data_IF_193006252922
#
_entry.id   IF_193006252922
#
_cell.length_a   1.000
_cell.length_b   1.000
_cell.length_c   1.000
_cell.angle_alpha   90.00
_cell.angle_beta   90.00
_cell.angle_gamma   90.00
#
_symmetry.space_group_name_H-M   'P 1'
#
loop_
_entity.id
_entity.type
_entity.pdbx_description
1 polymer ?
#
# COMPACT_ATOMS: atom_id res chain seq x y z
N UNK A 1 24.53 5.47 7.82
CA UNK A 1 25.35 6.17 8.65
C UNK A 1 24.58 6.68 10.32
N UNK A 2 24.35 5.53 10.46
CA UNK A 2 23.59 6.13 12.13
C UNK A 2 24.30 6.84 12.85
N UNK A 3 24.18 7.62 13.43
CA UNK A 3 24.43 9.07 14.44
C UNK A 3 25.81 9.36 13.92
N UNK A 4 25.86 10.00 12.84
CA UNK A 4 26.98 10.05 11.97
C UNK A 4 28.66 9.32 12.21
N UNK A 5 28.25 8.05 12.48
CA UNK A 5 29.86 7.24 13.19
C UNK A 5 30.69 6.39 12.28
N UNK A 6 29.73 6.51 10.97
CA UNK A 6 29.94 5.99 9.97
C UNK A 6 29.32 5.08 8.88
N UNK A 7 29.70 3.87 8.01
CA UNK A 7 28.86 3.01 7.59
C UNK A 7 28.23 1.82 8.53
N UNK A 8 27.49 1.35 8.47
CA UNK A 8 27.42 0.13 9.75
C UNK A 8 26.39 -0.44 8.81
N UNK A 9 26.70 -1.82 8.78
CA UNK A 9 26.16 -3.30 8.04
C UNK A 9 25.54 -3.91 9.30
N UNK A 10 24.19 -4.32 9.24
CA UNK A 10 23.16 -5.26 10.28
C UNK A 10 22.59 -6.65 8.94
N UNK A 11 22.85 -7.90 9.49
CA UNK A 11 23.05 -9.10 9.03
C UNK A 11 21.35 -9.59 9.97
N UNK A 12 20.55 -10.34 8.84
CA UNK A 12 19.54 -11.12 9.26
C UNK A 12 18.91 -11.89 8.24
N UNK A 13 17.78 -12.39 8.19
CA UNK A 13 16.89 -13.48 7.29
C UNK A 13 15.73 -12.57 6.53
N UNK A 14 14.78 -12.54 5.73
CA UNK A 14 13.69 -12.18 4.78
C UNK A 14 12.51 -13.32 6.04
N UNK A 15 11.86 -12.36 6.67
CA UNK A 15 11.31 -13.18 7.72
C UNK A 15 10.33 -13.14 7.06
N UNK A 16 9.42 -12.43 5.94
CA UNK A 16 7.78 -12.66 5.20
C UNK A 16 7.94 -11.69 4.00
N UNK A 17 7.64 -11.56 2.93
CA UNK A 17 6.88 -10.77 1.65
C UNK A 17 5.73 -10.25 1.53
N UNK A 18 5.26 -9.21 1.12
CA UNK A 18 3.50 -8.81 0.38
C UNK A 18 3.18 -8.32 2.03
N UNK A 19 4.02 -7.23 2.86
CA UNK A 19 3.38 -6.82 3.93
C UNK A 19 2.41 -5.52 3.54
N UNK A 20 0.96 -5.32 3.95
CA UNK A 20 0.48 -4.45 3.00
C UNK A 20 -0.22 -3.80 4.49
N UNK A 21 -0.43 -4.04 5.64
CA UNK A 21 -0.59 -3.65 6.57
C UNK A 21 -2.71 -3.09 6.12
N UNK A 22 -3.28 -3.74 5.60
CA UNK A 22 -4.43 -3.37 4.86
C UNK A 22 -3.85 -2.11 4.14
N UNK A 23 -2.85 -1.64 3.74
CA UNK A 23 -2.75 -0.64 2.54
C UNK A 23 -2.36 -0.64 1.65
N UNK A 24 -3.58 -0.69 0.02
CA UNK A 24 -3.18 -1.29 -1.10
C UNK A 24 -2.03 -0.91 -1.78
N UNK A 25 -1.29 0.39 -1.54
CA UNK A 25 -0.33 0.94 -2.03
C UNK A 25 0.56 0.21 -1.09
N UNK A 26 0.98 -0.36 -0.53
CA UNK A 26 1.97 -0.74 0.58
C UNK A 26 2.04 -2.50 -0.04
N UNK A 27 3.56 -2.43 -0.23
CA UNK A 27 3.99 -4.32 -0.61
C UNK A 27 5.61 -4.40 0.00
N UNK A 28 5.83 -4.83 1.25
CA UNK A 28 7.20 -4.61 1.69
C UNK A 28 7.73 -5.74 1.90
N UNK A 29 8.63 -5.72 2.40
CA UNK A 29 9.50 -7.17 2.52
C UNK A 29 10.07 -6.94 4.10
N UNK A 30 9.56 -7.70 4.98
CA UNK A 30 9.57 -8.27 6.23
C UNK A 30 11.52 -8.63 6.52
N UNK A 31 11.91 -8.17 7.65
CA UNK A 31 13.55 -8.50 7.70
C UNK A 31 13.64 -8.57 9.09
N UNK A 32 14.37 -9.50 10.04
CA UNK A 32 14.69 -9.08 11.35
C UNK A 32 16.34 -8.60 11.41
N UNK A 33 16.72 -8.32 10.12
CA UNK A 33 18.18 -7.58 10.02
C UNK A 33 17.65 -6.41 10.94
N UNK A 34 18.87 -5.45 11.42
CA UNK A 34 18.22 -4.35 12.36
C UNK A 34 18.14 -3.17 11.93
N UNK A 35 17.11 -2.37 11.83
CA UNK A 35 16.82 -1.24 10.85
C UNK A 35 16.40 -0.62 12.52
N UNK A 36 17.83 0.46 12.59
CA UNK A 36 17.59 1.41 13.56
C UNK A 36 17.59 2.90 12.58
N UNK A 37 17.66 4.11 12.95
CA UNK A 37 17.32 5.61 12.81
C UNK A 37 19.29 5.68 12.04
N UNK A 38 19.31 6.36 10.37
CA UNK A 38 20.19 6.19 10.01
C UNK A 38 20.41 5.35 8.91
N UNK A 39 19.77 4.04 8.79
CA UNK A 39 19.82 2.96 7.75
C UNK A 39 18.33 2.70 6.65
N UNK A 40 17.46 3.94 7.30
CA UNK A 40 16.32 4.14 6.07
C UNK A 40 17.38 4.52 5.65
N UNK A 41 16.47 4.17 3.78
CA UNK A 41 17.60 4.65 2.61
C UNK A 41 18.14 3.98 2.32
N UNK A 42 18.86 2.92 2.95
CA UNK A 42 19.89 1.81 2.43
C UNK A 42 19.35 0.61 2.12
N UNK A 43 20.31 0.38 1.58
CA UNK A 43 20.21 -0.96 0.82
C UNK A 43 19.92 -2.52 1.25
N UNK A 44 19.08 -3.08 1.05
CA UNK A 44 18.77 -4.42 1.20
C UNK A 44 19.64 -5.56 0.52
N UNK A 45 20.73 -6.01 0.74
CA UNK A 45 21.06 -6.79 -0.27
C UNK A 45 21.11 -8.27 0.62
N UNK A 46 21.27 -9.53 -0.96
CA UNK A 46 21.30 -10.83 -0.20
C UNK A 46 22.94 -11.05 -0.72
N UNK A 47 22.95 -12.42 -0.42
CA UNK A 47 24.38 -12.84 -0.06
C UNK A 47 25.42 -12.59 -1.44
N UNK A 48 24.68 -12.62 -3.06
CA UNK A 48 25.11 -12.35 -4.09
C UNK A 48 25.54 -10.77 -3.83
N UNK A 49 24.92 -9.98 -3.38
CA UNK A 49 25.36 -8.48 -3.18
C UNK A 49 24.54 -8.07 -4.33
N UNK A 50 23.15 -8.83 -4.29
CA UNK A 50 22.18 -7.99 -5.22
C UNK A 50 21.06 -7.36 -4.44
N UNK A 51 20.78 -5.98 -4.97
CA UNK A 51 19.80 -4.99 -4.26
C UNK A 51 18.48 -6.20 -4.31
N UNK A 52 17.85 -6.48 -3.28
CA UNK A 52 16.39 -6.66 -2.89
C UNK A 52 15.17 -5.74 -2.64
N UNK A 53 15.62 -4.81 -1.99
CA UNK A 53 15.12 -3.71 -1.24
C UNK A 53 16.16 -2.76 -0.65
N UNK A 54 14.66 -1.34 -0.35
CA UNK A 54 15.47 -0.22 0.13
C UNK A 54 14.84 -0.13 1.89
N UNK A 55 15.55 -0.33 2.93
CA UNK A 55 15.25 0.01 3.99
C UNK A 55 14.41 1.29 4.54
N UNK A 56 13.15 1.56 4.75
CA UNK A 56 12.40 2.30 5.16
C UNK A 56 11.90 2.26 6.81
N UNK A 57 11.14 1.52 7.47
CA UNK A 57 11.11 1.75 8.67
C UNK A 57 11.00 0.29 9.64
N UNK A 58 11.08 1.04 10.76
CA UNK A 58 10.54 -0.57 11.88
C UNK A 58 9.12 -0.22 12.27
N UNK A 59 8.51 -1.51 12.94
CA UNK A 59 6.99 -1.71 13.35
C UNK A 59 7.66 -1.39 15.08
N UNK A 60 7.50 -0.48 15.37
CA UNK A 60 7.76 -0.41 17.21
C UNK A 60 6.70 0.85 18.04
N UNK A 61 6.17 0.38 18.94
CA UNK A 61 5.28 1.02 20.04
C UNK A 61 6.30 2.28 20.53
N UNK A 62 7.74 1.75 20.67
CA UNK A 62 8.98 2.42 21.54
C UNK A 62 9.95 4.06 20.51
N UNK A 63 9.83 3.24 19.13
CA UNK A 63 10.60 3.80 18.58
C UNK A 63 11.89 3.36 18.64
N UNK A 64 12.33 1.70 19.17
CA UNK A 64 13.15 0.97 19.12
C UNK A 64 13.14 0.12 18.21
N UNK A 65 14.50 -0.82 17.82
CA UNK A 65 13.77 -2.08 17.20
C UNK A 65 13.60 -2.75 18.02
N UNK A 66 12.77 -3.78 17.19
CA UNK A 66 12.10 -4.96 18.40
C UNK A 66 12.14 -6.28 16.99
N UNK A 67 13.20 -6.40 16.58
CA UNK A 67 12.74 -7.82 15.57
C UNK A 67 12.25 -7.51 14.14
N UNK A 68 11.62 -5.89 14.13
CA UNK A 68 10.37 -6.18 12.75
C UNK A 68 11.01 -5.05 12.24
N UNK A 69 11.76 -5.75 11.05
CA UNK A 69 12.55 -4.02 10.10
C UNK A 69 11.72 -4.29 8.88
N UNK A 70 11.20 -3.26 7.94
CA UNK A 70 10.68 -2.82 6.73
C UNK A 70 11.56 -2.92 5.63
N UNK A 71 10.86 -2.99 4.03
CA UNK A 71 11.98 -2.62 3.03
C UNK A 71 11.06 -2.50 2.19
N UNK A 72 11.27 -1.85 1.31
CA UNK A 72 10.66 -1.42 -0.39
C UNK A 72 11.32 -2.59 -1.05
N UNK A 73 10.75 -3.68 -1.91
CA UNK A 73 11.29 -4.17 -2.62
C UNK A 73 11.67 -3.42 -3.77
N UNK A 74 12.42 -4.12 -4.37
CA UNK A 74 13.52 -3.85 -5.79
C UNK A 74 12.49 -3.51 -6.39
N UNK A 75 12.02 -4.58 -6.91
CA UNK A 75 10.93 -4.24 -8.35
C UNK A 75 10.21 -3.01 -8.45
N UNK A 76 9.75 -3.06 -6.65
CA UNK A 76 8.91 -1.25 -6.64
C UNK A 76 9.52 -0.58 -7.05
N UNK A 77 10.80 -0.25 -6.41
CA UNK A 77 12.20 0.75 -5.99
C UNK A 77 12.25 0.95 -8.11
N UNK A 78 12.56 -0.06 -8.94
CA UNK A 78 13.01 0.48 -10.09
C UNK A 78 11.59 1.04 -10.92
N UNK A 79 10.44 1.14 -11.00
CA UNK A 79 9.30 1.32 -11.06
C UNK A 79 8.74 3.25 -10.82
N UNK A 80 9.16 3.12 -9.32
CA UNK A 80 9.25 4.06 -8.83
C UNK A 80 10.15 5.35 -9.27
N UNK A 81 11.40 4.61 -9.53
CA UNK A 81 12.87 5.50 -9.82
C UNK A 81 12.40 5.87 -11.40
N UNK A 82 12.21 4.80 -11.70
CA UNK A 82 11.90 4.98 -13.65
C UNK A 82 11.28 6.33 -14.04
N UNK A 83 9.30 6.63 -12.83
CA UNK A 83 8.96 7.72 -13.00
C UNK A 83 9.50 8.81 -12.96
N UNK A 84 10.45 9.33 -11.79
CA UNK A 84 11.20 10.40 -10.87
C UNK A 84 11.91 10.63 -12.09
N UNK A 85 12.90 9.50 -12.47
CA UNK A 85 13.60 10.18 -13.43
C UNK A 85 13.55 10.56 -15.21
N UNK A 86 12.03 10.16 -15.48
CA UNK A 86 11.47 10.16 -16.43
C UNK A 86 10.57 11.49 -17.03
N UNK A 87 10.04 12.01 -15.41
CA UNK A 87 8.77 12.83 -15.43
C UNK A 87 9.05 13.32 -14.19
N UNK A 88 10.33 13.46 -13.36
CA UNK A 88 10.22 14.15 -12.41
C UNK A 88 9.72 14.17 -11.21
N UNK A 89 8.56 13.29 -11.24
CA UNK A 89 7.40 12.87 -10.27
C UNK A 89 6.63 11.26 -10.45
N UNK A 90 6.13 10.98 -9.19
CA UNK A 90 5.23 9.51 -9.19
C UNK A 90 4.30 9.67 -10.19
N UNK A 91 3.55 8.94 -11.18
CA UNK A 91 2.62 9.24 -11.78
C UNK A 91 2.03 7.89 -11.84
N UNK A 92 1.79 7.28 -10.55
CA UNK A 92 0.52 6.02 -10.11
C UNK A 92 -0.61 6.91 -10.29
N UNK A 93 -1.59 5.73 -10.16
CA UNK A 93 -2.67 6.71 -10.19
C UNK A 93 -3.18 6.31 -8.60
N UNK A 94 -3.39 7.39 -7.88
CA UNK A 94 -3.96 7.65 -6.24
C UNK A 94 -5.45 7.61 -6.46
N UNK A 95 -6.40 6.95 -5.23
CA UNK A 95 -7.47 7.84 -5.08
C UNK A 95 -8.07 7.79 -3.83
N UNK A 96 -7.10 7.87 -3.17
CA UNK A 96 -7.02 8.64 -1.73
C UNK A 96 -6.18 7.15 -0.65
N UNK A 97 -6.09 7.72 0.29
CA UNK A 97 -5.22 7.12 1.53
C UNK A 97 -6.94 6.31 2.31
N UNK A 98 -6.05 5.01 2.14
CA UNK A 98 -7.22 4.21 2.86
C UNK A 98 -6.75 2.54 3.21
N UNK A 99 -7.66 2.00 4.32
CA UNK A 99 -7.01 0.56 4.43
C UNK A 99 -8.37 -0.08 4.11
N UNK A 100 -7.89 -1.78 4.00
CA UNK A 100 -9.24 -2.41 3.81
C UNK A 100 -9.05 -3.81 4.49
N UNK A 101 -9.79 -4.59 4.84
CA UNK A 101 -9.60 -6.13 5.54
C UNK A 101 -10.75 -7.09 4.44
N UNK A 102 -10.23 -7.93 4.10
CA UNK A 102 -10.74 -9.05 3.49
C UNK A 102 -12.09 -9.67 4.72
N UNK A 103 -13.16 -9.67 3.90
CA UNK A 103 -14.48 -10.22 4.32
C UNK A 103 -15.20 -11.30 3.07
N UNK A 104 -16.10 -11.78 4.31
CA UNK A 104 -17.02 -12.72 3.71
C UNK A 104 -18.76 -12.20 4.33
N UNK A 105 -19.37 -11.61 3.07
CA UNK A 105 -21.14 -11.30 3.69
C UNK A 105 -21.14 -12.32 3.43
N UNK A 106 -22.94 -12.06 3.63
CA UNK A 106 -24.01 -12.70 2.61
C UNK A 106 -25.31 -12.05 2.68
N UNK A 107 -24.98 -12.21 1.12
CA UNK A 107 -26.26 -11.02 0.33
C UNK A 107 -27.03 -12.22 -0.32
N UNK A 108 -28.34 -11.61 -0.55
CA UNK A 108 -29.55 -12.28 -1.00
C UNK A 108 -29.16 -14.27 -0.90
N UNK A 109 -28.44 -14.47 0.17
CA UNK A 109 -28.65 -15.83 0.07
C UNK A 109 -27.12 -16.58 -0.15
N UNK A 110 -26.51 -15.85 -0.93
CA UNK A 110 -25.22 -15.69 -1.55
C UNK A 110 -23.87 -15.54 -0.62
N UNK A 111 -23.35 -16.15 -0.54
CA UNK A 111 -21.81 -15.98 0.25
C UNK A 111 -21.00 -15.00 -1.04
N UNK A 112 -20.52 -14.09 -0.62
CA UNK A 112 -19.44 -13.10 -1.32
C UNK A 112 -18.36 -12.75 -0.60
N UNK A 113 -17.27 -12.62 -1.29
CA UNK A 113 -16.09 -11.93 -1.12
C UNK A 113 -15.93 -10.62 -1.10
N UNK A 114 -15.56 -9.52 -0.35
CA UNK A 114 -15.43 -8.67 -0.40
C UNK A 114 -14.19 -7.67 1.26
N UNK A 115 -13.82 -6.42 0.43
CA UNK A 115 -13.05 -5.23 1.09
C UNK A 115 -13.54 -4.60 1.90
N UNK A 116 -14.00 -5.15 3.35
CA UNK A 116 -14.52 -4.11 4.08
C UNK A 116 -13.33 -2.47 4.31
N UNK A 117 -13.53 -1.53 4.34
CA UNK A 117 -12.93 0.32 4.10
C UNK A 117 -12.96 -0.28 6.05
N UNK A 118 -11.81 -0.22 6.93
CA UNK A 118 -11.57 0.07 7.80
C UNK A 118 -10.81 1.58 8.62
N UNK A 119 -10.40 2.21 7.80
CA UNK A 119 -9.71 3.75 7.63
C UNK A 119 -9.94 4.13 6.27
N UNK A 120 -10.25 5.62 6.14
CA UNK A 120 -10.19 6.19 4.87
C UNK A 120 -9.91 7.93 5.42
N UNK A 121 -9.07 8.12 4.76
CA UNK A 121 -8.88 9.57 4.99
C UNK A 121 -9.86 10.58 4.27
N UNK A 122 -10.33 12.25 5.33
CA UNK A 122 -11.35 12.48 4.83
C UNK A 122 -11.46 13.77 3.53
N UNK A 123 -10.47 12.82 2.87
CA UNK A 123 -10.00 13.61 1.56
C UNK A 123 -9.17 13.43 0.78
N UNK A 124 -9.57 12.93 -0.65
CA UNK A 124 -8.93 11.92 -1.72
C UNK A 124 -10.17 11.53 -2.36
N UNK A 125 -10.10 10.66 -3.68
CA UNK A 125 -11.49 10.83 -4.62
C UNK A 125 -12.28 9.71 -3.90
N UNK A 126 -11.88 8.53 -3.19
CA UNK A 126 -12.47 7.49 -2.93
C UNK A 126 -13.32 8.14 -2.14
N UNK A 127 -13.09 8.87 -1.00
CA UNK A 127 -13.80 9.28 -0.08
C UNK A 127 -14.62 10.70 -0.42
N UNK A 128 -14.49 11.42 -1.89
CA UNK A 128 -15.39 12.08 -1.83
C UNK A 128 -16.18 11.85 -2.65
N UNK A 129 -15.94 11.01 -3.86
CA UNK A 129 -17.15 9.93 -3.65
C UNK A 129 -18.25 9.17 -3.27
N UNK A 130 -18.25 9.29 -1.89
CA UNK A 130 -18.70 8.77 -0.92
C UNK A 130 -18.83 7.64 -0.37
N UNK A 131 -17.25 7.48 -0.48
CA UNK A 131 -17.22 5.71 0.25
C UNK A 131 -16.36 6.53 2.01
N UNK A 132 -16.92 5.73 3.04
CA UNK A 132 -16.81 5.66 4.10
C UNK A 132 -16.35 4.58 5.33
N UNK A 133 -15.41 4.69 6.14
CA UNK A 133 -15.85 3.22 6.98
C UNK A 133 -16.80 2.76 6.88
N UNK A 134 -16.45 1.58 7.43
CA UNK A 134 -17.65 -0.12 7.48
C UNK A 134 -18.05 0.22 6.07
N UNK A 135 -18.08 0.47 4.88
CA UNK A 135 -18.04 0.30 3.74
C UNK A 135 -17.55 -1.08 2.69
N UNK A 136 -18.38 -1.95 2.17
CA UNK A 136 -17.79 -2.88 2.28
C UNK A 136 -17.45 -2.83 0.53
N UNK A 137 -16.09 -2.61 -0.48
CA UNK A 137 -15.82 -2.98 -1.50
C UNK A 137 -16.06 -4.44 -2.34
N UNK A 138 -17.18 -4.85 -3.08
CA UNK A 138 -18.04 -6.05 -3.39
C UNK A 138 -17.32 -6.24 -4.83
N UNK A 139 -17.15 -5.46 -5.73
CA UNK A 139 -16.49 -5.71 -6.83
C UNK A 139 -16.05 -4.24 -7.49
N UNK A 140 -14.77 -4.47 -7.83
CA UNK A 140 -13.38 -3.95 -8.73
C UNK A 140 -13.63 -4.28 -10.24
N UNK A 141 -13.96 -2.95 -11.02
CA UNK A 141 -13.98 -3.01 -12.60
C UNK A 141 -14.68 -4.76 -13.20
N UNK A 142 -15.75 -4.69 -12.34
CA UNK A 142 -16.51 -5.53 -12.90
C UNK A 142 -16.13 -7.22 -11.84
N UNK A 143 -14.66 -6.79 -11.35
CA UNK A 143 -14.58 -8.06 -11.22
C UNK A 143 -14.88 -7.90 -9.14
N UNK A 144 -14.60 -9.29 -8.59
CA UNK A 144 -14.34 -9.83 -7.23
C UNK A 144 -14.34 -8.42 -6.41
N UNK A 145 -14.63 -8.15 -5.56
CA UNK A 145 -13.88 -7.28 -4.22
C UNK A 145 -12.95 -8.08 -3.54
N UNK A 146 -11.65 -8.23 -4.07
CA UNK A 146 -10.66 -9.07 -3.68
C UNK A 146 -9.03 -8.28 -3.65
N UNK A 147 -8.35 -8.71 -2.82
CA UNK A 147 -7.24 -7.81 -2.45
C UNK A 147 -6.13 -7.83 -3.98
N UNK A 148 -6.29 -9.29 -4.59
CA UNK A 148 -5.55 -9.17 -5.81
C UNK A 148 -6.47 -8.14 -6.69
N UNK A 149 -7.71 -8.03 -7.01
CA UNK A 149 -8.21 -7.43 -8.14
C UNK A 149 -8.10 -5.23 -7.21
N UNK A 150 -7.61 -5.36 -6.06
CA UNK A 150 -8.21 -4.39 -5.81
C UNK A 150 -6.40 -3.91 -5.89
N UNK A 151 -5.47 -4.38 -5.53
CA UNK A 151 -3.64 -4.29 -5.61
C UNK A 151 -4.03 -3.79 -7.40
N UNK A 152 -4.02 -5.10 -8.45
CA UNK A 152 -3.86 -4.96 -9.57
C UNK A 152 -4.76 -3.37 -10.11
N UNK A 153 -6.12 -3.40 -9.55
CA UNK A 153 -6.72 -2.09 -10.36
C UNK A 153 -5.95 -0.67 -10.27
N UNK A 154 -5.44 -0.80 -9.17
CA UNK A 154 -4.43 0.10 -8.27
C UNK A 154 -3.46 0.62 -9.47
N UNK A 155 -2.48 -0.79 -9.18
CA UNK A 155 -1.61 -0.55 -10.31
C UNK A 155 -0.87 -0.03 -11.53
N UNK A 156 -2.25 -0.41 -12.14
CA UNK A 156 -2.34 -0.70 -13.75
C UNK A 156 -3.37 0.73 -13.81
N UNK A 157 -3.98 1.38 -13.06
CA UNK A 157 -4.73 2.60 -13.23
C UNK A 157 -3.44 3.77 -13.41
N UNK A 158 -2.92 4.39 -14.45
CA UNK A 158 -2.02 5.35 -14.43
C UNK A 158 -3.41 6.77 -14.33
N UNK A 159 -2.54 7.64 -14.65
CA UNK A 159 -3.00 9.28 -14.49
C UNK A 159 -4.01 9.11 -14.76
N UNK A 160 -4.97 9.93 -14.73
CA UNK A 160 -6.94 9.94 -15.65
C UNK A 160 -7.23 8.45 -15.70
N UNK A 161 -7.11 7.39 -15.63
CA UNK A 161 -7.56 6.27 -15.79
C UNK A 161 -8.98 6.20 -14.46
N UNK A 162 -9.90 5.63 -14.92
CA UNK A 162 -11.35 5.28 -14.31
C UNK A 162 -10.96 4.06 -13.87
N UNK A 163 -11.44 3.82 -12.10
CA UNK A 163 -11.41 2.62 -11.58
C UNK A 163 -12.95 2.86 -11.29
N UNK A 164 -13.90 1.60 -11.92
CA UNK A 164 -15.05 1.49 -11.08
C UNK A 164 -15.00 0.26 -10.13
N UNK A 165 -15.63 0.89 -8.77
CA UNK A 165 -16.47 0.35 -7.67
C UNK A 165 -17.75 0.12 -7.19
N UNK A 166 -18.29 -1.43 -6.92
CA UNK A 166 -19.33 -1.44 -6.56
C UNK A 166 -19.50 -2.00 -5.11
N UNK A 167 -20.04 -0.77 -3.78
CA UNK A 167 -20.30 -0.86 -2.72
C UNK A 167 -21.12 -0.99 -1.69
N UNK A 168 -21.13 -2.01 -1.01
CA UNK A 168 -22.31 -2.74 0.34
C UNK A 168 -22.08 -1.60 1.17
N UNK A 169 -23.33 -0.26 0.98
CA UNK A 169 -22.64 0.40 2.17
C UNK A 169 -23.22 -0.08 3.62
N UNK A 170 -22.86 0.49 5.04
CA UNK A 170 -23.30 0.40 6.62
C UNK A 170 -24.58 0.64 6.50
N UNK A 171 -25.12 1.21 5.61
CA UNK A 171 -26.84 1.44 5.62
C UNK A 171 -27.36 0.52 5.29
N UNK A 172 -27.04 -0.68 4.60
CA UNK A 172 -27.80 -1.95 3.53
C UNK A 172 -27.89 -1.55 2.05
N UNK A 173 -27.44 -0.44 1.71
CA UNK A 173 -27.85 -0.11 0.39
C UNK A 173 -26.27 0.02 -0.79
N UNK A 174 -27.05 -0.52 -1.66
CA UNK A 174 -25.65 -0.43 -2.86
C UNK A 174 -25.25 0.58 -3.62
N UNK A 175 -24.04 0.80 -3.78
CA UNK A 175 -23.06 2.80 -4.40
C UNK A 175 -22.79 1.96 -5.82
N UNK A 176 -22.87 2.52 -6.87
CA UNK A 176 -21.71 2.28 -8.03
C UNK A 176 -20.92 3.87 -7.66
N UNK A 177 -19.61 3.84 -7.72
CA UNK A 177 -18.92 5.01 -7.95
C UNK A 177 -17.62 4.33 -8.80
N UNK A 178 -17.50 5.63 -9.50
CA UNK A 178 -16.51 5.67 -10.40
C UNK A 178 -15.39 6.87 -10.00
N UNK A 179 -13.91 6.20 -10.23
CA UNK A 179 -13.14 7.16 -9.80
C UNK A 179 -12.28 7.36 -10.48
N UNK A 180 -11.76 9.07 -11.25
CA UNK A 180 -10.54 8.83 -11.88
C UNK A 180 -9.11 9.32 -10.88
N UNK A 181 -8.50 8.51 -10.84
CA UNK A 181 -6.98 8.36 -10.57
C UNK A 181 -6.24 9.58 -10.24
N UNK A 182 -6.05 10.30 -9.41
CA UNK A 182 -5.28 11.46 -9.51
C UNK A 182 -3.31 11.49 -9.12
N UNK A 183 -3.06 12.23 -9.21
CA UNK A 183 -1.50 12.30 -8.59
C UNK A 183 -2.06 12.32 -6.91
N UNK A 184 -0.95 12.05 -6.33
CA UNK A 184 -1.06 12.17 -4.58
C UNK A 184 -0.51 13.51 -4.44
N UNK A 185 -1.83 14.13 -3.78
CA UNK A 185 -1.59 15.33 -3.17
C UNK A 185 -0.63 15.45 -2.34
N UNK A 186 0.52 15.79 -2.08
CA UNK A 186 1.11 15.63 -0.96
C UNK A 186 0.77 16.82 0.11
N UNK A 187 0.26 16.24 1.45
CA UNK A 187 0.03 17.03 2.13
C UNK A 187 0.70 18.06 2.79
N UNK A 188 1.36 18.68 1.98
CA UNK A 188 1.92 20.03 2.47
C UNK A 188 1.69 20.42 3.96
N UNK A 189 1.11 20.00 5.06
CA UNK A 189 1.13 20.49 6.49
C UNK A 189 2.12 19.96 7.87
#
# INVERSE_FOLDING_TARGET
NPYGIGISVSSGIISATGRDYGNPYLELIQTDAAINPGNSGGALINENGNLIGINTKIFSRTGAYQGLGFAIPSNNIVQIASEIIQYGEIRSGWIGNFRVVPIRLRLNNNLINGLRIVEIDSFGPLYEKGASVNDVIIRINNNEGSWKNLTSSLKFAGLGNNISFEIFSNNNTFKSIEIESSEIEELTR
#
